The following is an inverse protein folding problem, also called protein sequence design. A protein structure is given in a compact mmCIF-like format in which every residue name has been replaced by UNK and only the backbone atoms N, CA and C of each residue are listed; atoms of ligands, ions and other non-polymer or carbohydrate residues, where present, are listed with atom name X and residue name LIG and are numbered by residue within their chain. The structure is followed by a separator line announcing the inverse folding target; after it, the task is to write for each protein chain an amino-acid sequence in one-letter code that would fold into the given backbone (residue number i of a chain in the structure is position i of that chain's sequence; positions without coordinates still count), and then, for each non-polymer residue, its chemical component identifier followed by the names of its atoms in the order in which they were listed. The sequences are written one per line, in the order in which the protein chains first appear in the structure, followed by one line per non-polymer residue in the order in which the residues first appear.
data_IF_100263369719
#
_entry.id   IF_100263369719
#
_cell.length_a   1.000
_cell.length_b   1.000
_cell.length_c   1.000
_cell.angle_alpha   90.00
_cell.angle_beta   90.00
_cell.angle_gamma   90.00
#
_symmetry.space_group_name_H-M   'P 1'
#
loop_
_entity.id
_entity.type
_entity.pdbx_description
1 polymer ?
#
# COMPACT_ATOMS: atom_id res chain seq x y z
N UNK A 1 -33.81 65.24 -30.87
CA UNK A 1 -33.04 64.44 -31.25
C UNK A 1 -32.49 63.39 -29.74
N UNK A 2 -33.42 62.65 -28.88
CA UNK A 2 -33.01 61.99 -27.80
C UNK A 2 -32.61 60.47 -28.11
N UNK A 3 -31.59 60.24 -27.55
CA UNK A 3 -30.95 59.35 -27.16
C UNK A 3 -30.83 58.26 -25.85
N UNK A 4 -31.89 57.47 -26.36
CA UNK A 4 -32.06 56.55 -25.24
C UNK A 4 -30.95 55.47 -24.64
N UNK A 5 -30.43 55.46 -23.91
CA UNK A 5 -29.38 54.42 -23.23
C UNK A 5 -30.49 53.84 -22.61
N UNK A 6 -30.16 52.31 -23.04
CA UNK A 6 -30.71 51.20 -22.64
C UNK A 6 -29.10 50.48 -21.51
N UNK A 7 -30.00 50.49 -20.34
CA UNK A 7 -29.14 49.85 -19.20
C UNK A 7 -29.19 48.49 -19.05
N UNK A 8 -28.17 47.89 -19.43
CA UNK A 8 -28.26 46.40 -19.30
C UNK A 8 -27.98 45.76 -18.13
N UNK A 9 -28.93 45.25 -17.65
CA UNK A 9 -28.76 44.53 -16.37
C UNK A 9 -28.17 43.39 -16.30
N UNK A 10 -26.84 43.28 -16.26
CA UNK A 10 -26.08 42.02 -15.53
C UNK A 10 -26.62 40.80 -14.69
N UNK A 11 -27.87 39.80 -15.15
CA UNK A 11 -27.56 39.32 -13.84
C UNK A 11 -26.40 38.14 -13.46
N UNK A 12 -25.75 38.63 -12.45
CA UNK A 12 -24.56 37.71 -12.07
C UNK A 12 -25.60 36.26 -11.33
N UNK A 13 -25.85 35.10 -12.53
CA UNK A 13 -25.88 33.80 -11.76
C UNK A 13 -25.13 33.17 -10.82
N UNK A 14 -25.44 33.61 -9.74
CA UNK A 14 -24.64 32.90 -8.30
C UNK A 14 -24.94 31.08 -8.54
N UNK A 15 -23.69 30.56 -8.98
CA UNK A 15 -23.63 29.68 -9.37
C UNK A 15 -23.51 28.98 -7.90
N UNK A 16 -24.69 28.39 -7.40
CA UNK A 16 -24.79 27.71 -5.96
C UNK A 16 -24.15 25.95 -6.17
N UNK A 17 -22.60 26.17 -5.98
CA UNK A 17 -21.88 24.91 -5.90
C UNK A 17 -23.01 23.44 -5.17
N UNK A 18 -23.74 22.93 -5.86
CA UNK A 18 -24.57 21.85 -5.22
C UNK A 18 -23.00 21.12 -4.22
N UNK A 19 -23.45 20.81 -3.06
CA UNK A 19 -22.51 19.93 -2.05
C UNK A 19 -22.11 18.42 -3.02
N UNK A 20 -20.81 17.84 -3.11
CA UNK A 20 -20.74 16.32 -3.82
C UNK A 20 -21.79 15.72 -3.29
N UNK A 21 -22.32 14.81 -4.03
CA UNK A 21 -23.38 13.90 -2.92
C UNK A 21 -22.42 13.02 -2.90
N UNK A 22 -22.88 11.90 -1.83
CA UNK A 22 -22.41 10.40 -1.49
C UNK A 22 -21.32 10.18 -1.98
N UNK A 23 -21.64 9.44 -3.20
CA UNK A 23 -20.99 8.74 -4.39
C UNK A 23 -19.60 9.50 -4.54
N UNK A 24 -19.82 10.89 -5.03
CA UNK A 24 -18.85 11.29 -4.84
C UNK A 24 -17.38 11.49 -3.53
N UNK A 25 -17.98 11.35 -3.02
CA UNK A 25 -16.82 10.90 -1.34
C UNK A 25 -16.28 9.39 -1.55
N UNK A 26 -16.98 8.78 -2.10
CA UNK A 26 -16.44 7.44 -2.33
C UNK A 26 -15.29 7.29 -3.70
N UNK A 27 -15.10 8.42 -4.41
CA UNK A 27 -14.19 8.09 -5.85
C UNK A 27 -13.25 8.76 -5.95
N UNK A 28 -12.35 9.60 -4.63
CA UNK A 28 -11.65 10.34 -5.28
C UNK A 28 -10.23 9.44 -4.42
N UNK A 29 -9.17 10.43 -4.55
CA UNK A 29 -7.81 9.73 -4.23
C UNK A 29 -7.53 9.54 -2.63
N UNK A 30 -8.50 9.99 -1.79
CA UNK A 30 -8.32 9.93 -0.14
C UNK A 30 -9.02 8.66 -0.15
N UNK A 31 -10.44 8.48 -1.04
CA UNK A 31 -10.99 7.14 -0.64
C UNK A 31 -10.29 5.64 -1.00
N UNK A 32 -9.44 6.33 -2.55
CA UNK A 32 -8.37 5.19 -3.01
C UNK A 32 -7.47 4.98 -1.67
N UNK A 33 -7.24 5.57 -1.20
CA UNK A 33 -5.77 5.45 -0.71
C UNK A 33 -6.61 4.85 1.09
N UNK A 34 -7.48 4.63 1.47
CA UNK A 34 -8.37 4.10 2.29
C UNK A 34 -8.92 2.68 2.05
N UNK A 35 -9.60 2.51 0.45
CA UNK A 35 -9.39 1.32 0.11
C UNK A 35 -8.42 0.23 0.07
N UNK A 36 -6.79 1.46 -0.64
CA UNK A 36 -5.81 0.26 -0.44
C UNK A 36 -4.99 -0.09 1.16
N UNK A 37 -5.76 1.18 1.78
CA UNK A 37 -4.82 0.53 3.42
C UNK A 37 -5.75 -0.47 3.86
N UNK A 38 -6.89 -0.72 3.60
CA UNK A 38 -8.09 -1.55 4.20
C UNK A 38 -7.75 -3.09 3.43
N UNK A 39 -7.81 -3.07 2.01
CA UNK A 39 -7.52 -3.93 1.38
C UNK A 39 -6.03 -4.63 1.97
N UNK A 40 -5.20 -3.96 2.48
CA UNK A 40 -3.44 -3.99 2.53
C UNK A 40 -4.03 -4.83 3.78
N UNK A 41 -4.04 -3.93 5.10
CA UNK A 41 -4.58 -4.78 6.44
C UNK A 41 -5.34 -6.06 6.52
N UNK A 42 -6.20 -6.19 5.36
CA UNK A 42 -7.24 -7.16 5.79
C UNK A 42 -6.34 -8.90 4.70
N UNK A 43 -5.54 -8.07 3.36
CA UNK A 43 -4.97 -9.43 3.06
C UNK A 43 -3.59 -9.93 3.25
N UNK A 44 -2.62 -9.22 4.45
CA UNK A 44 -1.62 -9.36 5.40
C UNK A 44 -2.29 -9.75 6.44
N UNK A 45 -3.13 -8.76 7.20
CA UNK A 45 -3.07 -9.44 9.00
C UNK A 45 -4.01 -10.70 8.91
N UNK A 46 -5.24 -10.89 8.16
CA UNK A 46 -6.35 -12.01 8.38
C UNK A 46 -5.73 -13.44 7.39
N UNK A 47 -4.78 -14.22 7.03
CA UNK A 47 -4.14 -14.93 6.65
C UNK A 47 -3.85 -15.84 7.82
N UNK A 48 -3.02 -15.37 8.44
CA UNK A 48 -2.25 -16.08 9.64
C UNK A 48 -2.98 -16.48 10.91
N UNK A 49 -4.45 -15.93 11.10
CA UNK A 49 -5.43 -16.58 12.05
C UNK A 49 -6.41 -17.42 11.14
N UNK A 50 -6.60 -17.60 9.74
CA UNK A 50 -7.21 -19.08 8.98
C UNK A 50 -6.27 -20.05 8.78
N UNK A 51 -6.10 -20.81 9.98
CA UNK A 51 -5.50 -21.66 10.24
C UNK A 51 -6.31 -23.52 9.84
N UNK A 52 -7.33 -23.39 9.81
CA UNK A 52 -8.30 -24.28 9.04
C UNK A 52 -8.02 -25.09 8.23
N UNK A 53 -7.93 -26.51 8.23
CA UNK A 53 -7.95 -27.21 6.29
C UNK A 53 -8.37 -26.82 5.48
N UNK A 54 -8.14 -26.49 4.36
CA UNK A 54 -8.76 -26.03 3.54
C UNK A 54 -9.57 -27.37 2.65
N UNK A 55 -11.06 -26.88 2.72
CA UNK A 55 -11.85 -27.90 2.67
C UNK A 55 -11.77 -29.03 0.88
N UNK A 56 -11.13 -29.01 -0.03
CA UNK A 56 -10.96 -28.81 -1.24
C UNK A 56 -9.25 -29.72 -1.51
N UNK A 57 -8.56 -29.44 0.00
CA UNK A 57 -7.06 -30.27 0.09
C UNK A 57 -6.74 -29.72 1.49
N UNK A 58 -6.75 -30.87 2.17
CA UNK A 58 -6.80 -30.48 3.68
C UNK A 58 -4.88 -30.22 4.19
N UNK A 59 -4.43 -30.63 3.39
CA UNK A 59 -2.35 -30.18 3.35
C UNK A 59 -2.44 -28.79 3.36
N UNK A 60 -3.41 -27.82 2.87
CA UNK A 60 -3.13 -26.50 2.96
C UNK A 60 -4.13 -26.40 3.63
N UNK A 61 -3.96 -24.48 4.36
CA UNK A 61 -4.84 -23.86 5.14
C UNK A 61 -5.42 -23.05 4.32
N UNK A 62 -6.87 -22.61 5.23
CA UNK A 62 -7.60 -21.46 4.39
C UNK A 62 -7.17 -20.20 3.83
N UNK A 63 -6.43 -19.97 5.00
CA UNK A 63 -5.09 -18.56 5.32
C UNK A 63 -3.66 -19.25 3.68
N UNK A 64 -3.77 -19.88 3.50
CA UNK A 64 -3.07 -20.29 1.67
C UNK A 64 -3.99 -19.68 0.65
N UNK A 65 -5.03 -20.04 0.93
CA UNK A 65 -5.49 -19.71 -0.24
C UNK A 65 -6.24 -18.45 -0.28
N UNK A 66 -6.54 -17.58 0.94
CA UNK A 66 -6.77 -16.65 1.27
C UNK A 66 -5.86 -15.30 0.34
N UNK A 67 -4.54 -15.70 0.93
CA UNK A 67 -3.29 -15.32 0.23
C UNK A 67 -2.82 -15.05 -1.22
N UNK A 68 -3.50 -16.30 -1.88
CA UNK A 68 -4.23 -15.74 -3.29
C UNK A 68 -4.39 -14.83 -4.02
N UNK A 69 -5.46 -14.49 -3.04
CA UNK A 69 -5.95 -13.47 -3.61
C UNK A 69 -5.67 -12.13 -3.28
N UNK A 70 -4.55 -11.87 -2.80
CA UNK A 70 -3.71 -10.57 -2.26
C UNK A 70 -2.87 -10.12 -3.71
N UNK A 71 -2.09 -10.41 -4.71
CA UNK A 71 -2.19 -9.68 -5.99
C UNK A 71 -3.51 -9.39 -6.81
N UNK A 72 -4.27 -10.67 -6.72
CA UNK A 72 -5.55 -9.81 -7.70
C UNK A 72 -6.35 -8.90 -6.73
N UNK A 73 -6.25 -8.88 -5.40
CA UNK A 73 -6.85 -7.20 -5.04
C UNK A 73 -5.81 -5.96 -4.73
N UNK A 74 -4.47 -6.37 -4.38
CA UNK A 74 -4.11 -4.97 -4.21
C UNK A 74 -3.21 -4.86 -5.71
N UNK A 75 -3.08 -5.43 -6.98
CA UNK A 75 -2.50 -4.95 -8.27
C UNK A 75 -3.39 -3.83 -9.18
N UNK A 76 -4.65 -4.01 -8.86
CA UNK A 76 -5.38 -3.66 -9.49
C UNK A 76 -5.22 -2.22 -8.61
N UNK A 77 -5.62 -1.91 -7.58
CA UNK A 77 -5.38 -0.48 -6.32
C UNK A 77 -4.00 -0.22 -6.66
N UNK A 78 -2.82 -0.70 -6.68
CA UNK A 78 -1.89 0.19 -7.12
C UNK A 78 -1.55 0.60 -8.34
N UNK A 79 -2.56 -0.13 -9.34
CA UNK A 79 -2.59 0.27 -10.66
C UNK A 79 -4.05 2.01 -10.51
N UNK A 80 -4.73 1.93 -9.77
CA UNK A 80 -5.60 3.16 -9.96
C UNK A 80 -4.55 3.71 -9.31
N UNK A 81 -3.82 4.01 -8.37
CA UNK A 81 -3.02 4.57 -7.94
C UNK A 81 -1.77 5.25 -8.44
N UNK A 82 -1.55 4.83 -9.49
CA UNK A 82 -0.36 4.66 -10.58
C UNK A 82 -1.39 5.40 -11.34
N UNK A 83 -2.17 5.21 -11.93
CA UNK A 83 -2.70 6.32 -12.58
C UNK A 83 -3.45 7.87 -12.44
N UNK A 84 -3.80 8.07 -11.19
CA UNK A 84 -3.77 9.07 -11.05
C UNK A 84 -5.15 9.58 -11.02
N UNK A 85 -5.79 10.54 -10.64
CA UNK A 85 -7.05 11.10 -11.16
C UNK A 85 -7.43 11.67 -12.82
N UNK A 86 -6.07 12.76 -12.96
CA UNK A 86 -6.35 12.61 -14.41
C UNK A 86 -6.45 11.83 -15.24
N UNK A 87 -6.12 10.42 -15.15
CA UNK A 87 -5.76 9.17 -16.01
C UNK A 87 -4.60 9.75 -17.27
N UNK A 88 -4.16 10.19 -17.07
CA UNK A 88 -2.98 10.65 -17.94
C UNK A 88 -2.02 9.61 -18.69
N UNK A 89 -1.88 9.68 -19.37
CA UNK A 89 -0.96 8.81 -19.71
C UNK A 89 0.30 8.10 -19.22
N UNK A 90 0.32 7.32 -18.74
CA UNK A 90 1.64 6.65 -17.94
C UNK A 90 2.86 6.60 -19.38
N UNK A 91 3.68 7.40 -19.07
CA UNK A 91 4.96 7.25 -20.22
C UNK A 91 5.16 5.49 -20.32
N UNK A 92 5.40 4.94 -21.81
CA UNK A 92 5.94 3.58 -22.16
C UNK A 92 6.77 3.41 -21.19
N UNK A 93 7.65 3.91 -20.63
CA UNK A 93 9.03 3.69 -19.64
C UNK A 93 8.12 3.50 -17.72
N UNK A 94 7.26 4.56 -17.75
CA UNK A 94 6.72 3.96 -16.12
C UNK A 94 5.84 2.98 -16.10
N UNK A 95 5.37 2.75 -17.21
CA UNK A 95 3.82 1.74 -17.30
C UNK A 95 5.20 0.27 -17.30
N UNK A 96 5.79 0.08 -17.87
CA UNK A 96 7.17 -0.76 -18.35
C UNK A 96 7.70 -1.28 -16.85
N UNK A 97 8.02 -0.21 -16.04
CA UNK A 97 8.63 0.22 -14.62
C UNK A 97 7.57 -0.47 -13.45
N UNK A 98 6.44 -0.14 -13.89
CA UNK A 98 5.12 -0.97 -12.64
C UNK A 98 5.11 -2.37 -13.06
N UNK A 99 4.81 -2.81 -14.45
CA UNK A 99 4.65 -3.92 -15.23
C UNK A 99 6.17 -4.92 -14.19
N UNK A 100 7.22 -4.60 -13.86
CA UNK A 100 8.53 -5.12 -13.82
C UNK A 100 8.48 -5.26 -12.09
N UNK A 101 8.10 -4.11 -11.56
CA UNK A 101 7.36 -4.20 -10.22
C UNK A 101 6.63 -4.80 -9.80
N UNK A 102 5.36 -4.73 -10.64
CA UNK A 102 3.94 -5.82 -9.74
C UNK A 102 4.80 -7.06 -10.21
N UNK A 103 5.55 -7.86 -11.39
CA UNK A 103 5.73 -8.98 -11.75
C UNK A 103 7.25 -9.40 -10.94
N UNK A 104 7.65 -8.86 -9.86
CA UNK A 104 8.70 -8.94 -9.11
C UNK A 104 7.93 -9.34 -7.67
N UNK A 105 7.15 -8.23 -7.39
CA UNK A 105 5.93 -8.57 -6.30
C UNK A 105 5.53 -9.72 -6.52
N UNK A 106 4.61 -10.14 -7.16
CA UNK A 106 4.05 -11.35 -7.76
C UNK A 106 4.49 -13.03 -7.50
N UNK A 107 5.90 -12.75 -7.79
CA UNK A 107 7.32 -13.35 -7.69
C UNK A 107 7.36 -13.39 -6.83
N UNK A 108 7.61 -13.31 -5.72
CA UNK A 108 8.33 -13.16 -4.17
C UNK A 108 7.01 -13.81 -3.56
N UNK A 109 5.69 -12.89 -3.54
CA UNK A 109 4.46 -13.61 -3.11
C UNK A 109 4.20 -15.07 -3.11
N UNK A 110 4.57 -15.47 -4.47
CA UNK A 110 4.69 -17.14 -5.13
C UNK A 110 4.90 -17.79 -4.14
N UNK A 111 6.35 -17.59 -4.40
CA UNK A 111 7.58 -18.17 -4.03
C UNK A 111 7.57 -18.34 -2.21
N UNK A 112 7.14 -17.18 -1.35
CA UNK A 112 6.68 -17.17 0.08
C UNK A 112 5.48 -18.11 0.36
N UNK A 113 4.49 -17.93 -0.37
CA UNK A 113 3.08 -18.70 -0.08
C UNK A 113 3.53 -20.50 -0.37
N UNK A 114 3.84 -20.61 -1.63
CA UNK A 114 4.53 -21.89 -2.21
C UNK A 114 5.27 -22.67 -1.15
N UNK A 115 6.23 -22.17 -0.54
CA UNK A 115 7.51 -22.56 0.39
C UNK A 115 6.76 -22.58 1.79
N UNK A 116 5.71 -21.96 1.82
CA UNK A 116 4.91 -21.79 3.52
C UNK A 116 4.30 -22.87 3.59
N UNK A 117 3.35 -23.30 2.55
CA UNK A 117 2.48 -24.32 2.43
C UNK A 117 2.94 -25.55 2.58
N UNK A 118 4.17 -25.49 1.46
CA UNK A 118 4.88 -26.57 1.77
C UNK A 118 6.15 -27.37 3.30
N UNK A 119 6.64 -25.68 3.48
CA UNK A 119 6.92 -25.94 5.28
C UNK A 119 6.49 -26.76 6.17
N UNK A 120 4.90 -26.59 6.40
CA UNK A 120 3.97 -27.19 7.30
C UNK A 120 3.97 -29.10 7.53
N UNK A 121 4.67 -29.98 6.22
CA UNK A 121 4.75 -30.61 5.79
C UNK A 121 6.15 -31.29 6.42
N UNK A 122 5.94 -32.78 7.05
CA UNK A 122 6.95 -33.46 7.20
C UNK A 122 8.03 -33.75 6.19
N UNK A 123 9.22 -33.20 6.44
CA UNK A 123 10.15 -33.14 5.56
C UNK A 123 11.64 -33.79 6.21
N UNK A 124 12.75 -33.99 5.11
CA UNK A 124 14.29 -34.20 5.70
C UNK A 124 14.90 -32.67 5.90
N UNK A 125 15.94 -32.60 6.85
CA UNK A 125 16.11 -31.50 7.33
C UNK A 125 16.58 -30.55 6.19
N UNK A 126 17.15 -31.32 5.36
CA UNK A 126 18.15 -29.88 4.02
C UNK A 126 16.58 -29.99 3.06
N UNK A 127 15.45 -30.22 3.02
CA UNK A 127 14.03 -29.93 2.28
C UNK A 127 13.79 -29.18 3.06
N UNK A 128 13.98 -29.09 4.92
CA UNK A 128 13.58 -27.67 5.80
C UNK A 128 14.20 -26.65 5.47
N UNK A 129 15.33 -26.69 5.32
CA UNK A 129 16.14 -25.51 4.96
C UNK A 129 16.01 -24.80 3.74
N UNK A 130 16.23 -25.74 3.21
CA UNK A 130 15.55 -25.02 1.61
C UNK A 130 14.04 -24.38 1.72
N UNK A 131 13.36 -25.28 1.94
CA UNK A 131 12.08 -24.09 2.57
C UNK A 131 11.65 -23.56 2.92
N UNK A 132 12.75 -22.96 4.24
CA UNK A 132 12.86 -21.65 5.10
C UNK A 132 13.63 -20.87 3.92
N UNK A 133 14.59 -21.18 3.73
CA UNK A 133 15.24 -19.57 3.15
C UNK A 133 14.54 -19.50 1.32
N UNK A 134 13.47 -20.08 0.70
CA UNK A 134 12.15 -19.61 -0.24
C UNK A 134 11.25 -19.10 0.43
N UNK A 135 10.95 -19.16 1.76
CA UNK A 135 9.46 -18.87 2.32
C UNK A 135 10.38 -17.68 3.24
N UNK A 136 11.54 -17.33 4.53
CA UNK A 136 11.66 -16.33 5.16
C UNK A 136 12.26 -15.42 4.75
N UNK A 137 13.46 -15.97 3.45
CA UNK A 137 14.50 -14.82 3.32
C UNK A 137 14.05 -14.38 1.80
N UNK A 138 14.26 -15.63 0.73
CA UNK A 138 14.24 -14.99 -0.56
C UNK A 138 12.93 -14.87 -1.25
N UNK A 139 11.58 -15.38 -0.90
CA UNK A 139 10.06 -14.62 -0.85
C UNK A 139 9.98 -13.33 0.05
N UNK A 140 9.67 -13.27 1.13
CA UNK A 140 9.87 -11.75 1.61
C UNK A 140 10.91 -10.59 1.11
N UNK A 141 11.85 -11.13 0.68
CA UNK A 141 13.01 -10.04 0.27
C UNK A 141 12.33 -9.94 -1.17
N UNK A 142 11.89 -10.57 -2.41
CA UNK A 142 11.51 -10.18 -3.43
C UNK A 142 10.45 -9.70 -3.19
N UNK A 143 9.24 -9.92 -2.10
CA UNK A 143 7.71 -9.56 -2.37
C UNK A 143 8.25 -8.33 -1.72
N UNK A 144 9.15 -7.80 -0.82
CA UNK A 144 8.74 -6.47 -0.51
C UNK A 144 9.77 -5.20 -1.37
N UNK A 145 10.82 -6.09 -1.91
CA UNK A 145 11.45 -4.75 -2.89
C UNK A 145 10.08 -4.44 -4.16
N UNK A 146 9.28 -5.55 -4.76
CA UNK A 146 8.27 -4.92 -5.30
C UNK A 146 7.40 -4.16 -4.89
N UNK A 147 6.73 -4.60 -3.82
CA UNK A 147 5.59 -3.73 -2.77
C UNK A 147 5.86 -2.37 -2.67
N UNK A 148 7.34 -2.26 -2.17
CA UNK A 148 8.06 -0.81 -1.90
C UNK A 148 8.47 0.15 -2.96
N UNK A 149 8.97 -1.07 -4.21
CA UNK A 149 9.22 -0.56 -5.52
C UNK A 149 7.71 0.37 -6.11
N UNK A 150 6.81 -0.27 -6.22
CA UNK A 150 5.55 -0.11 -6.26
C UNK A 150 4.91 1.47 -5.75
N UNK A 151 5.03 1.63 -4.36
CA UNK A 151 4.81 2.59 -3.71
C UNK A 151 5.66 3.84 -4.19
N UNK A 152 6.70 3.24 -4.39
CA UNK A 152 7.59 4.71 -4.27
C UNK A 152 7.14 4.82 -5.89
N UNK A 153 7.07 4.40 -6.96
CA UNK A 153 6.13 4.63 -8.31
C UNK A 153 5.21 5.41 -8.03
N UNK A 154 4.19 4.78 -7.05
CA UNK A 154 2.81 5.28 -6.98
C UNK A 154 3.49 6.83 -6.68
N UNK A 155 3.72 7.19 -5.43
CA UNK A 155 4.60 8.36 -4.73
C UNK A 155 5.12 9.59 -5.74
N UNK A 156 5.99 8.94 -6.19
CA UNK A 156 6.84 9.79 -7.24
C UNK A 156 5.97 10.23 -8.06
N UNK A 157 4.70 9.63 -9.07
CA UNK A 157 3.65 10.12 -9.95
C UNK A 157 2.85 11.10 -9.41
N UNK A 158 2.58 10.50 -8.24
CA UNK A 158 1.26 11.81 -7.68
C UNK A 158 1.86 13.16 -7.36
N UNK A 159 3.74 12.95 -7.22
CA UNK A 159 4.46 14.03 -6.73
C UNK A 159 4.72 14.90 -8.31
N UNK A 160 4.80 14.03 -9.12
CA UNK A 160 4.90 14.84 -10.58
C UNK A 160 3.82 15.85 -11.02
N UNK A 161 2.52 14.54 -10.73
CA UNK A 161 0.97 15.31 -11.27
C UNK A 161 0.12 15.28 -10.03
N UNK A 162 0.29 16.43 -9.11
CA UNK A 162 -0.74 16.70 -7.98
C UNK A 162 -1.68 17.09 -8.61
N UNK A 163 -2.91 15.80 -8.29
CA UNK A 163 -4.83 16.39 -8.76
C UNK A 163 -4.74 17.72 -8.23
N UNK A 164 -5.63 17.90 -8.36
CA UNK A 164 -6.75 18.81 -8.01
C UNK A 164 -7.89 18.84 -7.03
N UNK A 165 -8.14 17.58 -6.51
CA UNK A 165 -8.63 16.82 -5.58
C UNK A 165 -8.72 17.40 -4.55
N UNK A 166 -10.20 17.36 -4.08
CA UNK A 166 -10.38 18.01 -2.64
C UNK A 166 -9.93 17.33 -1.75
N UNK A 167 -9.57 17.79 -1.02
CA UNK A 167 -8.18 17.83 0.46
C UNK A 167 -9.11 17.15 1.07
N UNK A 168 -9.18 15.65 1.83
CA UNK A 168 -9.85 14.80 2.90
C UNK A 168 -8.91 14.74 3.90
N UNK A 169 -8.05 15.58 4.60
CA UNK A 169 -6.74 15.46 5.59
C UNK A 169 -7.28 14.13 6.55
N UNK A 170 -8.18 13.83 7.22
CA UNK A 170 -8.33 12.67 8.07
C UNK A 170 -8.54 11.64 7.52
N UNK A 171 -9.45 11.45 6.12
CA UNK A 171 -8.83 9.90 5.55
C UNK A 171 -8.07 9.63 5.15
N UNK A 172 -6.97 10.27 4.97
CA UNK A 172 -5.52 10.56 4.36
C UNK A 172 -4.66 9.71 5.76
N UNK A 173 -5.39 10.86 6.22
CA UNK A 173 -4.41 10.40 8.17
C UNK A 173 -4.54 8.70 8.48
N UNK A 174 -5.83 8.37 8.38
CA UNK A 174 -6.30 7.55 9.01
C UNK A 174 -5.91 6.02 8.00
N UNK A 175 -6.16 5.90 6.97
CA UNK A 175 -5.34 5.63 5.53
C UNK A 175 -3.76 5.47 5.80
N UNK A 176 -2.98 6.04 6.00
CA UNK A 176 -1.75 6.18 6.31
C UNK A 176 -1.37 5.44 7.78
N UNK A 177 -1.83 5.94 8.70
CA UNK A 177 -1.89 4.71 9.73
C UNK A 177 -2.52 3.51 9.75
N UNK A 178 -3.27 3.24 9.05
CA UNK A 178 -3.64 1.73 8.64
C UNK A 178 -2.85 1.35 7.73
N UNK A 179 -2.32 1.69 6.64
CA UNK A 179 -1.28 1.46 5.96
C UNK A 179 0.50 1.24 6.74
N UNK A 180 0.42 2.26 7.94
CA UNK A 180 1.89 2.27 8.62
C UNK A 180 1.91 0.94 9.58
N UNK A 181 0.98 0.69 10.13
CA UNK A 181 0.44 -0.48 11.01
C UNK A 181 0.52 -1.90 10.30
N UNK A 182 -0.09 -1.88 9.24
CA UNK A 182 0.21 -3.40 8.44
C UNK A 182 1.62 -3.20 7.58
N UNK A 183 2.55 -2.14 7.19
CA UNK A 183 3.26 -2.36 6.50
C UNK A 183 4.56 -2.81 7.87
N UNK A 184 4.81 -2.34 9.10
CA UNK A 184 5.24 -2.32 10.03
C UNK A 184 5.23 -3.95 10.64
N UNK A 185 4.04 -4.58 10.72
CA UNK A 185 3.58 -5.99 11.09
C UNK A 185 4.30 -6.85 9.61
N UNK A 186 4.05 -6.22 8.72
CA UNK A 186 4.50 -7.40 7.30
C UNK A 186 5.90 -7.56 7.79
N UNK A 187 6.80 -6.40 7.52
CA UNK A 187 8.32 -6.09 7.65
C UNK A 187 8.71 -6.80 8.95
N UNK A 188 8.38 -6.89 10.21
CA UNK A 188 8.20 -7.52 11.29
C UNK A 188 8.50 -9.19 10.58
N UNK A 189 7.24 -9.20 10.92
CA UNK A 189 6.91 -10.94 10.60
C UNK A 189 7.92 -11.29 9.67
N UNK A 190 7.78 -10.91 8.64
CA UNK A 190 8.60 -11.22 7.43
C UNK A 190 9.82 -10.92 7.18
N UNK A 191 10.70 -10.73 9.01
CA UNK A 191 11.98 -10.94 8.88
C UNK A 191 12.56 -9.47 7.79
N UNK A 192 12.28 -8.69 6.96
CA UNK A 192 12.85 -7.82 6.20
C UNK A 192 13.40 -6.77 6.60
N UNK A 193 13.19 -6.38 8.17
CA UNK A 193 13.63 -5.15 8.69
C UNK A 193 14.99 -4.58 7.87
N UNK A 194 15.99 -4.93 7.60
CA UNK A 194 16.95 -4.70 6.46
C UNK A 194 16.51 -3.89 5.82
N UNK A 195 15.85 -4.02 4.77
CA UNK A 195 15.00 -3.13 3.44
C UNK A 195 13.74 -2.80 3.94
N UNK A 196 13.37 -3.04 5.10
CA UNK A 196 11.54 -2.34 5.24
C UNK A 196 11.87 -1.14 5.80
N UNK A 197 12.83 -0.92 7.03
CA UNK A 197 13.43 0.00 7.69
C UNK A 197 14.09 1.87 7.04
N UNK A 198 15.24 1.17 6.40
CA UNK A 198 16.17 2.14 5.44
C UNK A 198 14.82 2.62 4.51
N UNK A 199 14.16 1.88 3.68
CA UNK A 199 13.09 1.92 3.32
C UNK A 199 12.23 3.42 3.32
N UNK A 200 11.44 2.63 4.60
CA UNK A 200 10.37 3.62 5.29
C UNK A 200 10.87 5.24 5.74
N UNK A 201 12.31 5.15 6.25
CA UNK A 201 12.95 6.10 6.33
C UNK A 201 13.46 7.08 5.14
N UNK A 202 13.38 6.11 3.93
CA UNK A 202 13.80 7.46 3.09
C UNK A 202 12.64 8.04 2.74
N UNK A 203 11.60 6.89 2.56
CA UNK A 203 10.16 7.19 1.92
C UNK A 203 9.54 8.78 2.70
N UNK A 204 10.11 8.63 3.55
CA UNK A 204 9.66 9.81 5.00
C UNK A 204 10.10 11.07 4.66
N UNK A 205 11.82 10.54 4.70
CA UNK A 205 12.61 12.16 3.95
C UNK A 205 11.86 12.89 2.74
N UNK A 206 11.98 12.28 1.50
CA UNK A 206 11.43 12.11 0.83
C UNK A 206 9.88 13.18 0.64
N UNK A 207 9.31 12.16 0.75
CA UNK A 207 7.82 12.12 1.32
C UNK A 207 7.63 14.04 2.00
N UNK A 208 8.19 13.87 2.92
CA UNK A 208 8.04 15.40 3.71
C UNK A 208 8.63 16.28 3.02
N UNK A 209 10.01 16.60 2.59
CA UNK A 209 10.33 16.98 1.56
C UNK A 209 9.69 17.78 0.40
N UNK A 210 8.77 17.00 -0.08
CA UNK A 210 7.88 17.34 -1.30
C UNK A 210 6.58 17.96 -1.51
N UNK A 211 6.35 17.35 0.28
CA UNK A 211 4.68 17.79 0.85
C UNK A 211 5.53 19.26 1.38
N UNK A 212 6.52 19.99 2.28
CA UNK A 212 7.15 20.93 2.20
C UNK A 212 7.29 22.13 1.22
N UNK A 213 7.43 21.47 -0.06
CA UNK A 213 7.17 22.08 -1.39
C UNK A 213 5.48 22.73 -2.16
N UNK A 214 5.20 22.43 -0.89
CA UNK A 214 3.48 23.17 -0.97
C UNK A 214 2.57 22.33 -2.56
N UNK A 215 3.38 21.03 -2.95
CA UNK A 215 2.55 20.21 -3.51
C UNK A 215 2.06 19.25 -2.52
N UNK A 216 0.68 19.19 -2.18
CA UNK A 216 -0.60 19.05 -1.45
C UNK A 216 -0.73 17.91 -2.87
N UNK A 217 -1.02 16.27 -2.88
CA UNK A 217 -1.27 15.04 -2.98
C UNK A 217 -1.87 14.18 -2.22
N UNK A 218 -3.00 13.77 -2.13
CA UNK A 218 -3.48 12.77 -0.97
C UNK A 218 -2.56 11.72 -1.35
N UNK A 219 -2.25 10.82 -2.40
CA UNK A 219 -1.83 9.65 -2.09
C UNK A 219 0.27 10.28 -1.99
N UNK A 220 0.01 10.99 -2.04
CA UNK A 220 1.95 11.50 -1.12
C UNK A 220 2.01 11.96 0.28
N UNK A 221 0.17 11.84 1.04
CA UNK A 221 0.47 12.39 2.20
C UNK A 221 -0.15 11.21 2.40
N UNK A 222 -0.91 9.73 2.40
CA UNK A 222 -0.99 8.79 2.62
C UNK A 222 0.30 8.15 2.89
N UNK A 223 1.24 8.04 1.83
CA UNK A 223 2.86 7.33 1.75
C UNK A 223 3.06 8.08 2.83
N UNK A 224 3.46 9.02 2.73
CA UNK A 224 4.70 9.75 4.11
C UNK A 224 3.86 9.61 5.68
N UNK A 225 2.57 9.80 5.38
CA UNK A 225 2.42 9.44 7.21
C UNK A 225 2.32 7.96 7.31
N UNK A 226 1.93 7.18 6.29
CA UNK A 226 2.28 5.35 6.49
C UNK A 226 3.65 5.12 6.85
N UNK A 227 4.50 5.76 5.71
CA UNK A 227 6.20 5.11 6.76
C UNK A 227 6.38 5.54 7.62
N UNK A 228 5.66 6.62 8.21
CA UNK A 228 6.10 7.60 9.49
C UNK A 228 5.92 6.64 10.94
N UNK A 229 4.65 6.46 10.35
CA UNK A 229 3.60 5.38 11.17
C UNK A 229 4.26 4.11 11.94
N UNK A 230 4.91 3.75 10.53
CA UNK A 230 5.58 2.52 10.84
C UNK A 230 6.96 2.93 11.18
N UNK A 231 7.69 3.74 11.12
CA UNK A 231 9.11 4.06 12.08
C UNK A 231 8.70 4.30 13.12
N UNK A 232 7.78 4.88 13.75
CA UNK A 232 7.56 5.02 14.98
C UNK A 232 7.00 3.49 15.58
N UNK A 233 6.26 2.30 15.07
CA UNK A 233 6.66 0.82 15.66
C UNK A 233 7.85 0.58 15.31
N UNK A 234 8.28 1.00 14.26
CA UNK A 234 9.87 0.02 14.35
C UNK A 234 10.28 0.48 15.53
N UNK A 235 10.66 1.77 15.71
CA UNK A 235 11.62 2.32 16.93
C UNK A 235 11.05 1.78 18.15
N UNK A 236 9.33 1.94 18.46
CA UNK A 236 8.76 1.13 19.98
C UNK A 236 9.05 -0.07 20.01
N UNK A 237 9.01 -1.04 19.01
CA UNK A 237 9.08 -2.43 18.86
C UNK A 237 10.70 -3.11 19.15
N UNK A 238 11.62 -1.84 18.43
CA UNK A 238 12.96 -2.47 18.59
C UNK A 238 13.44 -1.62 19.92
N UNK A 239 12.86 -1.08 20.32
CA UNK A 239 13.40 -0.29 22.07
C UNK A 239 12.93 -1.15 22.60
N UNK A 240 11.69 -1.90 22.81
CA UNK A 240 11.16 -2.95 23.61
C UNK A 240 11.79 -4.21 23.57
N UNK A 241 12.38 -4.60 22.40
CA UNK A 241 12.54 -5.80 22.65
C UNK A 241 14.31 -6.23 22.00
N UNK A 242 14.67 -4.68 22.22
CA UNK A 242 16.51 -4.73 21.63
C UNK A 242 16.73 -5.67 20.50
N UNK A 243 15.24 -5.47 19.51
CA UNK A 243 15.80 -5.29 18.18
C UNK A 243 14.13 -6.01 17.28
N UNK A 244 14.40 -6.57 16.14
CA UNK A 244 12.89 -6.48 15.84
C UNK A 244 12.79 -8.27 15.62
N UNK A 245 12.43 -9.20 16.38
CA UNK A 245 11.90 -10.41 16.41
C UNK A 245 10.63 -10.20 15.92
N UNK A 246 10.02 -11.55 14.86
CA UNK A 246 9.13 -11.97 14.15
C UNK A 246 7.65 -12.10 15.39
N UNK A 247 6.79 -11.72 15.00
CA UNK A 247 5.44 -12.41 15.62
C UNK A 247 5.68 -13.78 15.88
N UNK A 248 5.43 -14.47 15.22
CA UNK A 248 5.70 -16.00 15.27
C UNK A 248 6.50 -16.41 16.32
N UNK A 249 8.45 -15.44 16.44
CA UNK A 249 9.17 -16.30 16.85
C UNK A 249 8.65 -15.86 18.98
N UNK A 250 7.96 -14.77 19.00
CA UNK A 250 7.69 -14.89 20.11
C UNK A 250 5.78 -15.59 20.41
N UNK A 251 5.32 -16.19 19.45
CA UNK A 251 4.38 -17.03 19.88
C UNK A 251 3.46 -16.55 19.74
N UNK A 252 3.07 -15.19 19.43
CA UNK A 252 1.76 -14.42 19.22
C UNK A 252 0.57 -14.96 17.71
N UNK A 253 1.62 -15.33 16.75
CA UNK A 253 0.65 -16.24 15.54
C UNK A 253 1.14 -17.44 14.85
#
# INVERSE_FOLDING_TARGET
MKTSSAAASSGAASHTRRPPGARAALNGPSALALWFALCFAVTQLLPPFLKQPFPLYPPASTGDFAELLTPLVMLPLYWLMFRGEERTEAGRRSTLLFVVLAATWVQGHGIHLSANSIGHLPAPEAATSLTYFYDEVLGHYVWLAGATGLAALCAWRAWRHPGGAERRTAVELLAGLAYGFTYFAAVVEGGTGPLGVPFALLAVGVGASWLWGRRHAPTLVFWTVGHATALVLFAGWGFYWSGLPQFSQLGWI
#
